data_IF_369606739279
#
_entry.id   IF_369606739279
#
_cell.length_a   1.000
_cell.length_b   1.000
_cell.length_c   1.000
_cell.angle_alpha   90.00
_cell.angle_beta   90.00
_cell.angle_gamma   90.00
#
_symmetry.space_group_name_H-M   'P 1'
#
loop_
_entity.id
_entity.type
_entity.pdbx_description
1 polymer ?
#
# COMPACT_ATOMS: atom_id res chain seq x y z
N UNK A 1 -20.87 20.22 -4.95
CA UNK A 1 -19.94 19.83 -6.51
C UNK A 1 -19.32 18.22 -6.22
N UNK A 2 -19.67 16.86 -6.93
CA UNK A 2 -19.10 15.87 -7.06
C UNK A 2 -18.18 15.19 -8.46
N UNK A 3 -17.60 14.92 -7.96
CA UNK A 3 -16.50 14.50 -9.40
C UNK A 3 -15.35 15.72 -10.25
N UNK A 4 -14.44 15.82 -9.16
CA UNK A 4 -13.25 15.87 -10.17
C UNK A 4 -12.74 15.08 -11.31
N UNK A 5 -12.33 15.86 -12.47
CA UNK A 5 -12.34 15.53 -13.94
C UNK A 5 -11.01 14.52 -13.79
N UNK A 6 -10.25 13.88 -13.34
CA UNK A 6 -9.59 12.93 -13.04
C UNK A 6 -9.25 11.45 -12.17
N UNK A 7 -8.89 10.61 -13.08
CA UNK A 7 -8.41 9.15 -12.76
C UNK A 7 -7.27 9.18 -12.15
N UNK A 8 -7.06 8.02 -11.23
CA UNK A 8 -5.98 7.73 -10.35
C UNK A 8 -5.33 6.12 -11.00
N UNK A 9 -4.34 5.87 -10.60
CA UNK A 9 -3.86 4.72 -10.85
C UNK A 9 -3.35 4.24 -9.34
N UNK A 10 -3.77 3.30 -8.60
CA UNK A 10 -3.77 3.25 -7.26
C UNK A 10 -3.95 1.55 -7.07
N UNK A 11 -3.63 1.26 -5.81
CA UNK A 11 -3.23 -0.45 -5.67
C UNK A 11 -4.65 -0.63 -5.19
N UNK A 12 -5.31 -2.17 -5.13
CA UNK A 12 -6.64 -2.53 -4.73
C UNK A 12 -6.24 -2.95 -3.38
N UNK A 13 -7.49 -3.07 -3.34
CA UNK A 13 -7.38 -3.59 -1.28
C UNK A 13 -6.94 -2.54 -0.64
N UNK A 14 -7.28 -1.07 -0.70
CA UNK A 14 -6.66 0.03 0.24
C UNK A 14 -7.96 0.82 1.05
N UNK A 15 -8.73 0.52 0.61
CA UNK A 15 -9.97 0.77 1.83
C UNK A 15 -10.47 1.99 0.64
N UNK A 16 -10.29 2.70 0.44
CA UNK A 16 -10.84 3.60 -1.04
C UNK A 16 -12.48 3.33 -1.54
N UNK A 17 -12.02 1.72 -1.98
CA UNK A 17 -13.35 1.08 -2.53
C UNK A 17 -14.62 1.88 -1.77
N UNK A 18 -14.56 1.67 -0.21
CA UNK A 18 -15.68 1.95 0.86
C UNK A 18 -16.00 3.62 0.66
N UNK A 19 -15.24 4.77 -0.01
CA UNK A 19 -14.77 5.78 0.28
C UNK A 19 -16.00 6.60 0.02
N UNK A 20 -17.14 6.22 -1.36
CA UNK A 20 -17.93 6.56 -1.92
C UNK A 20 -18.69 5.53 -2.79
N UNK A 21 -19.79 5.86 -2.66
CA UNK A 21 -20.26 5.14 -3.82
C UNK A 21 -20.82 5.82 -5.16
N UNK A 22 -20.05 7.21 -5.47
CA UNK A 22 -19.80 7.74 -7.04
C UNK A 22 -18.57 7.51 -7.55
N UNK A 23 -17.50 6.45 -6.52
CA UNK A 23 -15.98 6.31 -7.11
C UNK A 23 -16.24 4.64 -7.80
N UNK A 24 -15.91 4.73 -9.06
CA UNK A 24 -15.71 3.40 -9.79
C UNK A 24 -14.58 3.18 -9.56
N UNK A 25 -14.02 2.03 -8.89
CA UNK A 25 -12.61 0.93 -9.31
C UNK A 25 -12.75 -0.17 -10.25
N UNK A 26 -11.60 0.60 -11.26
CA UNK A 26 -11.49 -0.79 -12.21
C UNK A 26 -10.46 -1.74 -12.22
N UNK A 27 -10.47 -2.96 -11.83
CA UNK A 27 -8.67 -3.70 -12.40
C UNK A 27 -8.73 -3.42 -13.75
N UNK A 28 -7.09 -3.32 -13.65
CA UNK A 28 -6.67 -3.03 -14.82
C UNK A 28 -5.89 -4.85 -15.31
N UNK A 29 -6.45 -4.92 -16.55
CA UNK A 29 -6.13 -6.16 -16.82
C UNK A 29 -4.55 -6.48 -17.17
N UNK A 30 -4.15 -7.70 -17.33
CA UNK A 30 -2.73 -7.58 -17.79
C UNK A 30 -1.56 -6.68 -17.08
N UNK A 31 -1.41 -6.23 -16.00
CA UNK A 31 -0.89 -4.92 -15.37
C UNK A 31 0.33 -5.69 -14.88
N UNK A 32 1.49 -6.04 -14.46
CA UNK A 32 2.89 -6.32 -13.63
C UNK A 32 2.85 -5.00 -12.90
N UNK A 33 2.75 -4.66 -11.89
CA UNK A 33 3.03 -3.50 -10.93
C UNK A 33 3.70 -3.88 -9.85
N UNK A 34 5.61 -3.43 -10.10
CA UNK A 34 6.59 -3.48 -9.20
C UNK A 34 6.41 -2.56 -8.66
N UNK A 35 5.71 -2.51 -7.02
CA UNK A 35 5.78 -1.88 -6.31
C UNK A 35 5.63 -2.82 -4.81
N UNK A 36 7.05 -2.51 -4.65
CA UNK A 36 6.83 -3.13 -3.42
C UNK A 36 6.97 -2.17 -2.24
N UNK A 37 5.68 -2.61 -1.36
CA UNK A 37 6.01 -1.69 -0.17
C UNK A 37 6.94 -1.53 0.65
N UNK A 38 7.67 -0.95 1.22
CA UNK A 38 8.74 -1.16 2.00
C UNK A 38 8.36 0.31 3.38
N UNK A 39 9.35 -0.33 4.57
CA UNK A 39 9.42 1.24 5.09
C UNK A 39 10.63 1.51 5.59
N UNK A 40 11.03 2.94 6.16
CA UNK A 40 12.31 3.48 5.37
C UNK A 40 12.30 4.09 7.02
N UNK A 41 13.45 3.93 7.72
CA UNK A 41 14.01 4.38 9.06
C UNK A 41 14.88 5.72 8.52
N UNK A 42 14.98 6.92 9.19
CA UNK A 42 15.96 7.43 8.92
C UNK A 42 17.20 7.19 9.79
N UNK A 43 18.43 7.13 9.32
CA UNK A 43 19.70 6.44 9.50
C UNK A 43 20.46 7.68 10.50
N UNK A 44 19.72 7.95 11.28
CA UNK A 44 20.52 8.98 12.47
C UNK A 44 20.12 8.86 13.78
N UNK A 45 21.04 9.02 14.77
CA UNK A 45 20.56 8.28 16.33
C UNK A 45 19.81 9.63 16.63
N UNK A 46 19.04 9.86 17.89
CA UNK A 46 18.78 8.52 18.58
C UNK A 46 17.59 7.69 17.76
N UNK A 47 17.90 6.72 17.56
CA UNK A 47 16.54 5.51 16.99
C UNK A 47 15.35 6.34 18.21
N UNK A 48 14.36 5.58 17.34
CA UNK A 48 12.69 5.76 18.23
C UNK A 48 12.60 4.47 18.73
N UNK A 49 12.60 4.16 19.64
CA UNK A 49 11.73 2.99 20.31
C UNK A 49 10.64 2.50 19.79
N UNK A 50 9.80 3.56 19.27
CA UNK A 50 8.26 3.21 18.83
C UNK A 50 8.87 3.23 17.77
N UNK A 51 9.28 3.68 16.58
CA UNK A 51 10.19 3.11 15.52
C UNK A 51 10.31 1.34 15.27
N UNK A 52 11.22 1.24 15.74
CA UNK A 52 12.15 0.11 16.17
C UNK A 52 10.40 -1.01 16.32
N UNK A 53 9.81 -0.71 17.40
CA UNK A 53 8.43 -1.84 17.66
C UNK A 53 7.40 -1.86 16.35
N UNK A 54 7.57 -0.81 16.06
CA UNK A 54 6.87 -0.46 14.57
C UNK A 54 7.26 -1.28 13.31
N UNK A 55 8.76 -1.49 12.94
CA UNK A 55 9.66 -2.06 12.11
C UNK A 55 9.27 -3.67 12.39
N UNK A 56 9.72 -4.07 13.71
CA UNK A 56 9.10 -5.20 14.35
C UNK A 56 7.83 -6.23 13.59
N UNK A 57 7.05 -5.00 14.47
CA UNK A 57 5.35 -5.16 13.64
C UNK A 57 5.21 -5.37 12.39
N UNK A 58 6.16 -4.65 11.51
CA UNK A 58 5.49 -4.69 10.41
C UNK A 58 6.87 -6.02 9.34
N UNK A 59 7.30 -6.41 10.12
CA UNK A 59 7.96 -7.84 9.36
C UNK A 59 6.99 -8.75 9.74
N UNK A 60 6.01 -9.00 10.43
CA UNK A 60 5.06 -9.92 10.93
C UNK A 60 3.88 -9.84 9.56
N UNK A 61 3.88 -8.36 9.15
CA UNK A 61 2.53 -8.04 8.51
C UNK A 61 2.96 -8.34 6.59
N UNK A 62 4.44 -7.95 6.89
CA UNK A 62 4.91 -8.38 5.23
C UNK A 62 5.52 -9.65 5.08
N UNK A 63 5.16 -10.96 5.99
CA UNK A 63 5.76 -11.71 5.61
C UNK A 63 4.42 -12.74 5.76
N UNK A 64 3.38 -12.39 5.79
CA UNK A 64 2.33 -12.62 5.66
C UNK A 64 1.64 -12.56 3.89
N UNK A 65 2.17 -11.10 3.68
CA UNK A 65 1.74 -10.40 2.25
C UNK A 65 2.84 -11.10 1.66
N UNK A 66 3.98 -12.26 1.03
CA UNK A 66 4.37 -12.44 0.19
C UNK A 66 3.14 -12.90 -1.23
N UNK A 67 3.23 -11.86 -2.28
CA UNK A 67 2.33 -12.11 -3.41
C UNK A 67 2.86 -13.90 -4.02
N UNK A 68 2.06 -14.84 -3.65
CA UNK A 68 2.48 -16.17 -4.32
C UNK A 68 2.87 -15.70 -5.82
N UNK A 69 4.48 -15.25 -6.28
CA UNK A 69 4.75 -15.37 -7.72
C UNK A 69 4.01 -16.95 -8.25
N UNK A 70 2.90 -16.82 -8.75
CA UNK A 70 2.48 -17.87 -10.04
C UNK A 70 2.61 -17.26 -11.10
N UNK A 71 4.11 -17.62 -12.22
CA UNK A 71 4.49 -17.73 -13.52
C UNK A 71 3.42 -18.09 -14.05
#
# INVERSE_FOLDING_TARGET
>A
MQAGICCAIMPLNNGLEALSDNLDIRPIAETEVDSTLALIMRNKEPVSSLAEKCFTDAQVIFSERRPSATG
#
